data_IF_058596243825
#
_entry.id   IF_058596243825
#
_cell.length_a   1.000
_cell.length_b   1.000
_cell.length_c   1.000
_cell.angle_alpha   90.00
_cell.angle_beta   90.00
_cell.angle_gamma   90.00
#
_symmetry.space_group_name_H-M   'P 1'
#
loop_
_entity.id
_entity.type
_entity.pdbx_description
1 polymer ?
#
# COMPACT_ATOMS: atom_id res chain seq x y z
N UNK A 1 71.44 -23.87 74.83
CA UNK A 1 71.30 -23.40 73.49
C UNK A 1 69.83 -23.79 73.15
N UNK A 2 68.94 -23.35 72.54
CA UNK A 2 67.90 -23.34 71.98
C UNK A 2 68.45 -22.22 70.57
N UNK A 3 67.89 -23.35 69.76
CA UNK A 3 68.16 -22.55 68.21
C UNK A 3 67.06 -22.31 67.80
N UNK A 4 66.61 -20.95 67.14
CA UNK A 4 65.62 -20.12 66.41
C UNK A 4 65.39 -20.80 65.02
N UNK A 5 64.08 -21.33 64.43
CA UNK A 5 63.76 -21.79 63.30
C UNK A 5 62.99 -20.24 62.71
N UNK A 6 63.83 -20.52 61.56
CA UNK A 6 63.01 -18.88 61.05
C UNK A 6 62.01 -19.30 60.47
N UNK A 7 60.52 -18.62 61.02
CA UNK A 7 59.22 -18.70 60.45
C UNK A 7 59.11 -18.34 58.76
N UNK A 8 58.73 -19.47 58.25
CA UNK A 8 58.68 -19.17 56.69
C UNK A 8 57.12 -18.39 56.59
N UNK A 9 57.60 -17.08 56.26
CA UNK A 9 56.28 -16.35 56.18
C UNK A 9 55.75 -16.90 54.99
N UNK A 10 54.76 -17.35 54.32
CA UNK A 10 54.21 -17.63 52.89
C UNK A 10 53.62 -16.15 52.95
N UNK A 11 53.78 -15.85 51.63
CA UNK A 11 53.04 -14.60 51.32
C UNK A 11 51.74 -14.70 50.80
N UNK A 12 50.40 -14.73 51.11
CA UNK A 12 49.33 -15.33 50.32
C UNK A 12 49.69 -13.99 49.02
N UNK A 13 49.96 -14.10 47.88
CA UNK A 13 49.38 -13.32 46.88
C UNK A 13 48.25 -13.34 46.54
N UNK A 14 47.46 -11.84 47.62
CA UNK A 14 46.18 -11.77 46.71
C UNK A 14 46.08 -11.28 45.21
N UNK A 15 45.23 -12.82 45.03
CA UNK A 15 44.83 -12.46 43.47
C UNK A 15 43.77 -11.53 43.25
N UNK A 16 43.89 -10.74 42.77
CA UNK A 16 42.94 -9.75 42.52
C UNK A 16 41.59 -10.00 41.75
N UNK A 17 40.54 -10.73 42.47
CA UNK A 17 39.42 -10.89 42.22
C UNK A 17 38.44 -9.70 41.54
N UNK A 18 38.59 -8.74 41.77
CA UNK A 18 38.61 -7.42 41.42
C UNK A 18 38.09 -7.42 39.52
N UNK A 19 39.18 -7.97 38.77
CA UNK A 19 38.64 -8.13 37.64
C UNK A 19 37.24 -9.16 36.96
N UNK A 20 37.08 -10.24 38.05
CA UNK A 20 36.55 -10.98 37.77
C UNK A 20 35.07 -10.32 38.10
N UNK A 21 34.90 -9.25 39.16
CA UNK A 21 33.67 -8.63 39.66
C UNK A 21 33.31 -7.35 38.44
N UNK A 22 34.38 -6.60 38.06
CA UNK A 22 34.26 -6.20 37.12
C UNK A 22 33.65 -6.78 35.77
N UNK A 23 34.43 -7.90 35.90
CA UNK A 23 33.55 -8.72 34.06
C UNK A 23 32.22 -9.14 34.49
N UNK A 24 31.79 -9.46 35.49
CA UNK A 24 30.48 -9.71 36.04
C UNK A 24 29.95 -8.41 35.64
N UNK A 25 30.05 -7.19 35.93
CA UNK A 25 29.19 -6.14 36.00
C UNK A 25 29.33 -5.47 34.31
N UNK A 26 30.58 -5.62 33.75
CA UNK A 26 30.45 -5.47 32.65
C UNK A 26 29.69 -6.44 31.67
N UNK A 27 29.21 -7.22 32.01
CA UNK A 27 28.78 -8.48 31.29
C UNK A 27 26.97 -8.63 31.46
N UNK A 28 26.78 -7.94 33.07
CA UNK A 28 25.42 -7.47 33.51
C UNK A 28 24.63 -6.19 32.39
N UNK A 29 25.96 -5.20 32.83
CA UNK A 29 25.30 -3.72 31.98
C UNK A 29 25.27 -4.31 30.64
N UNK A 30 25.81 -4.72 29.69
CA UNK A 30 25.46 -5.17 28.31
C UNK A 30 24.33 -6.39 28.26
N UNK A 31 24.20 -6.55 29.21
CA UNK A 31 23.14 -7.86 29.02
C UNK A 31 21.54 -6.42 29.23
N UNK A 32 21.83 -6.22 30.18
CA UNK A 32 20.68 -4.72 30.60
C UNK A 32 20.59 -3.90 29.21
N UNK A 33 21.99 -3.60 28.78
CA UNK A 33 21.63 -2.36 27.60
C UNK A 33 21.11 -2.98 25.99
N UNK A 34 21.31 -4.03 25.74
CA UNK A 34 20.64 -5.03 24.70
C UNK A 34 19.04 -5.66 25.10
N UNK A 35 18.16 -5.30 26.02
CA UNK A 35 17.02 -5.95 26.48
C UNK A 35 15.92 -4.96 25.63
N UNK A 36 16.47 -3.71 25.34
CA UNK A 36 15.34 -2.76 24.88
C UNK A 36 14.89 -2.99 23.10
N UNK A 37 15.76 -3.34 22.27
CA UNK A 37 15.57 -3.67 20.97
C UNK A 37 14.75 -4.71 19.93
N UNK A 38 14.32 -5.35 21.06
CA UNK A 38 13.63 -6.57 20.02
C UNK A 38 11.65 -6.56 19.75
N UNK A 39 11.26 -5.31 20.70
CA UNK A 39 9.65 -5.57 20.56
C UNK A 39 9.33 -4.52 19.08
N UNK A 40 10.37 -3.64 18.44
CA UNK A 40 9.98 -3.18 17.33
C UNK A 40 9.90 -4.27 15.66
N UNK A 41 10.20 -5.43 16.08
CA UNK A 41 9.35 -6.62 14.66
C UNK A 41 8.40 -6.98 14.31
N UNK A 42 7.28 -6.83 15.13
CA UNK A 42 5.79 -7.64 14.77
C UNK A 42 4.99 -6.11 13.99
N UNK A 43 5.20 -4.94 14.52
CA UNK A 43 4.63 -4.38 13.72
C UNK A 43 5.03 -4.22 12.28
N UNK A 44 6.79 -3.89 12.05
CA UNK A 44 7.00 -3.54 10.73
C UNK A 44 6.66 -5.24 9.73
N UNK A 45 6.88 -6.17 10.50
CA UNK A 45 6.70 -7.41 9.66
C UNK A 45 4.99 -7.51 9.23
N UNK A 46 3.60 -6.86 10.05
CA UNK A 46 2.34 -6.47 9.82
C UNK A 46 2.21 -5.59 8.70
N UNK A 47 3.07 -4.31 8.59
CA UNK A 47 3.20 -3.42 7.57
C UNK A 47 3.95 -4.30 6.46
N UNK A 48 4.40 -4.95 6.49
CA UNK A 48 5.28 -5.47 5.48
C UNK A 48 3.97 -6.51 4.92
N UNK A 49 3.83 -7.17 5.81
CA UNK A 49 2.33 -8.34 5.45
C UNK A 49 1.05 -7.44 4.30
N UNK A 50 0.70 -6.68 4.88
CA UNK A 50 -0.35 -5.46 4.70
C UNK A 50 0.33 -4.95 3.42
N UNK A 51 1.29 -4.63 3.02
CA UNK A 51 1.76 -4.16 1.71
C UNK A 51 1.66 -5.18 0.88
N UNK A 52 2.33 -5.77 0.66
CA UNK A 52 2.06 -7.64 0.18
C UNK A 52 0.78 -7.41 -0.39
N UNK A 53 -0.35 -7.69 0.84
CA UNK A 53 -1.36 -8.23 0.58
C UNK A 53 -1.95 -6.72 -0.90
N UNK A 54 -1.89 -6.06 -0.87
CA UNK A 54 -2.10 -4.77 -2.02
C UNK A 54 -1.52 -5.15 -2.99
N UNK A 55 -0.25 -5.34 -2.82
CA UNK A 55 0.21 -6.28 -3.93
C UNK A 55 -0.16 -7.24 -5.03
N UNK A 56 -0.45 -7.93 -4.20
CA UNK A 56 -0.96 -9.62 -4.53
C UNK A 56 -2.40 -9.10 -4.86
N UNK A 57 -2.92 -8.54 -4.45
CA UNK A 57 -4.52 -8.42 -4.78
C UNK A 57 -4.56 -7.45 -5.96
N UNK A 58 -3.34 -6.31 -5.86
CA UNK A 58 -3.53 -5.88 -7.49
C UNK A 58 -3.15 -6.59 -8.43
N UNK A 59 -2.04 -7.64 -8.58
CA UNK A 59 -1.87 -8.78 -9.49
C UNK A 59 -2.94 -9.52 -9.89
N UNK A 60 -3.83 -9.81 -8.85
CA UNK A 60 -4.67 -10.81 -9.13
C UNK A 60 -6.20 -9.99 -9.84
N UNK A 61 -6.63 -8.57 -9.64
CA UNK A 61 -6.92 -7.86 -10.14
C UNK A 61 -6.60 -7.31 -11.57
N UNK A 62 -5.56 -6.86 -11.97
CA UNK A 62 -5.13 -7.51 -13.27
C UNK A 62 -4.96 -8.53 -13.93
N UNK A 63 -4.65 -9.40 -12.83
CA UNK A 63 -4.99 -10.58 -13.86
C UNK A 63 -6.15 -11.12 -14.39
N UNK A 64 -7.05 -10.67 -13.70
CA UNK A 64 -8.66 -11.18 -13.85
C UNK A 64 -9.16 -9.74 -14.96
N UNK A 65 -8.47 -8.82 -15.31
CA UNK A 65 -9.00 -7.59 -16.15
C UNK A 65 -8.14 -8.07 -17.67
N UNK A 66 -6.80 -8.77 -17.89
CA UNK A 66 -6.23 -9.24 -18.61
C UNK A 66 -6.61 -10.52 -19.09
N UNK A 67 -7.57 -11.25 -18.42
CA UNK A 67 -8.43 -12.14 -18.73
C UNK A 67 -9.37 -12.25 -19.55
N UNK A 68 -10.26 -10.67 -19.15
CA UNK A 68 -11.17 -10.46 -19.50
C UNK A 68 -11.07 -9.93 -20.99
N UNK A 69 -10.23 -9.07 -21.30
CA UNK A 69 -9.43 -8.51 -22.03
C UNK A 69 -9.11 -9.35 -23.36
N UNK A 70 -8.49 -10.32 -22.67
CA UNK A 70 -8.46 -11.27 -23.93
C UNK A 70 -8.89 -12.27 -23.72
N UNK A 71 -10.06 -12.06 -24.01
CA UNK A 71 -11.82 -13.48 -24.29
C UNK A 71 -12.09 -13.30 -26.07
N UNK A 72 -11.87 -14.39 -26.70
CA UNK A 72 -11.89 -14.06 -28.11
C UNK A 72 -13.19 -14.04 -28.34
N UNK A 73 -13.41 -13.22 -29.48
CA UNK A 73 -15.12 -12.72 -30.34
C UNK A 73 -15.67 -12.20 -29.31
N UNK A 74 -15.22 -11.00 -28.68
CA UNK A 74 -15.59 -9.90 -27.90
C UNK A 74 -16.79 -9.80 -26.75
N UNK A 75 -17.05 -11.14 -26.67
CA UNK A 75 -17.58 -11.58 -25.41
C UNK A 75 -16.66 -11.63 -24.08
N UNK A 76 -16.72 -10.09 -23.48
CA UNK A 76 -16.12 -10.72 -22.08
C UNK A 76 -17.06 -11.59 -21.01
N UNK A 77 -15.66 -12.57 -20.51
CA UNK A 77 -16.01 -14.11 -19.25
C UNK A 77 -15.22 -13.72 -18.71
N UNK A 78 -15.86 -13.63 -17.33
CA UNK A 78 -14.82 -14.03 -16.01
C UNK A 78 -14.40 -15.24 -15.99
N UNK A 79 -13.18 -15.65 -15.56
CA UNK A 79 -12.44 -17.32 -15.34
C UNK A 79 -13.53 -17.87 -14.15
N UNK A 80 -13.42 -18.89 -14.57
CA UNK A 80 -14.95 -19.72 -13.83
C UNK A 80 -13.66 -20.24 -12.48
N UNK A 81 -12.54 -20.60 -12.45
CA UNK A 81 -11.36 -20.81 -11.36
C UNK A 81 -10.39 -19.77 -11.60
N UNK A 82 -9.61 -19.81 -10.19
CA UNK A 82 -8.37 -18.85 -10.11
C UNK A 82 -7.30 -19.97 -11.22
N UNK A 83 -7.41 -21.05 -10.79
CA UNK A 83 -6.60 -21.59 -12.22
C UNK A 83 -6.43 -21.38 -13.43
N UNK A 84 -7.67 -21.12 -13.81
CA UNK A 84 -7.69 -20.83 -15.32
C UNK A 84 -6.81 -19.45 -15.37
N UNK A 85 -6.59 -18.37 -14.69
CA UNK A 85 -6.15 -17.52 -14.41
C UNK A 85 -4.13 -17.68 -14.52
N UNK A 86 -3.80 -19.01 -14.30
CA UNK A 86 -2.73 -19.45 -14.57
C UNK A 86 -2.04 -19.86 -15.81
N UNK A 87 -3.31 -20.79 -16.46
CA UNK A 87 -3.22 -21.39 -17.69
C UNK A 87 -4.99 -21.06 -18.62
N UNK A 88 -5.37 -20.19 -19.12
CA UNK A 88 -6.37 -19.91 -19.48
C UNK A 88 -6.66 -21.57 -20.80
N UNK A 89 -8.02 -22.12 -20.68
CA UNK A 89 -8.13 -23.39 -21.46
C UNK A 89 -8.76 -22.60 -22.91
N UNK A 90 -9.21 -21.15 -23.04
CA UNK A 90 -9.63 -20.85 -24.31
C UNK A 90 -8.70 -20.73 -25.48
N UNK A 91 -7.41 -20.72 -25.25
CA UNK A 91 -5.99 -20.94 -26.05
C UNK A 91 -6.01 -21.89 -26.18
N UNK A 92 -4.99 -22.89 -27.00
CA UNK A 92 -4.36 -24.03 -27.67
C UNK A 92 -3.25 -23.61 -27.15
N UNK A 93 -2.30 -22.86 -26.73
CA UNK A 93 -1.19 -22.18 -26.37
C UNK A 93 -1.07 -21.89 -24.83
N UNK A 94 -0.01 -21.89 -24.04
CA UNK A 94 -0.18 -21.79 -22.67
C UNK A 94 -0.11 -19.98 -22.55
N UNK A 95 -1.10 -19.77 -22.17
CA UNK A 95 -1.66 -17.84 -22.11
C UNK A 95 -1.59 -18.37 -20.10
N UNK A 96 -0.63 -17.50 -19.96
CA UNK A 96 -0.24 -16.91 -18.41
C UNK A 96 -1.29 -15.41 -18.30
N UNK A 97 -2.24 -15.02 -17.00
CA UNK A 97 -2.30 -13.48 -16.67
C UNK A 97 -1.98 -13.56 -15.78
N UNK A 98 -1.73 -14.58 -14.87
CA UNK A 98 -1.00 -14.85 -13.58
C UNK A 98 0.55 -15.04 -13.13
N UNK A 99 1.47 -15.06 -12.64
CA UNK A 99 2.98 -16.00 -12.51
C UNK A 99 2.62 -17.16 -12.00
N UNK A 100 1.99 -16.97 -10.60
CA UNK A 100 1.45 -18.13 -9.35
C UNK A 100 0.16 -18.09 -9.01
N UNK A 101 -0.38 -18.89 -8.16
CA UNK A 101 -1.26 -18.93 -7.11
C UNK A 101 -0.46 -18.03 -6.54
N UNK A 102 -0.53 -16.65 -5.41
CA UNK A 102 -0.35 -15.99 -4.19
C UNK A 102 -0.76 -16.28 -2.85
N UNK A 103 -0.18 -16.99 -2.26
CA UNK A 103 -0.51 -17.25 -0.62
C UNK A 103 -1.22 -15.82 0.09
N UNK A 104 -2.19 -16.04 0.90
CA UNK A 104 -2.56 -14.17 1.10
C UNK A 104 -1.06 -14.31 2.23
N UNK A 105 -0.56 -13.08 2.47
CA UNK A 105 0.19 -13.07 3.09
C UNK A 105 -0.19 -12.75 4.36
N UNK A 106 -0.87 -12.85 5.44
CA UNK A 106 -1.99 -12.56 6.13
C UNK A 106 -1.75 -13.51 7.17
N UNK A 107 -2.41 -14.49 6.30
CA UNK A 107 -2.92 -15.91 7.04
C UNK A 107 -1.75 -16.91 6.58
N UNK A 108 -0.66 -16.84 5.41
CA UNK A 108 -0.51 -17.92 5.03
C UNK A 108 -0.52 -18.77 3.95
N UNK A 109 -1.87 -18.54 4.00
CA UNK A 109 -2.67 -20.10 3.21
C UNK A 109 -2.57 -19.37 1.52
N UNK A 110 -2.90 -20.46 0.98
CA UNK A 110 -2.89 -19.98 -0.77
C UNK A 110 -4.50 -19.83 -1.15
N UNK A 111 -5.33 -19.96 0.01
CA UNK A 111 -6.79 -19.67 0.00
C UNK A 111 -7.23 -18.30 -0.18
N UNK A 112 -8.17 -17.86 -0.95
CA UNK A 112 -8.49 -16.96 -1.11
C UNK A 112 -10.59 -16.55 -1.05
N UNK A 113 -10.98 -15.57 -0.50
CA UNK A 113 -12.81 -15.58 -0.60
C UNK A 113 -12.72 -15.05 -2.00
N UNK A 114 -13.63 -16.04 -2.99
CA UNK A 114 -13.66 -15.76 -4.63
C UNK A 114 -15.23 -14.95 -3.96
N UNK A 115 -15.20 -14.34 -5.52
CA UNK A 115 -16.64 -13.29 -5.31
C UNK A 115 -16.89 -13.26 -6.49
N UNK A 116 -18.00 -14.07 -7.13
CA UNK A 116 -18.86 -14.46 -8.02
C UNK A 116 -19.40 -13.28 -8.66
N UNK A 117 -19.32 -13.11 -10.06
CA UNK A 117 -20.22 -12.05 -11.02
C UNK A 117 -21.24 -12.49 -11.44
N UNK A 118 -22.20 -11.51 -11.49
CA UNK A 118 -23.28 -11.15 -11.75
C UNK A 118 -23.89 -12.19 -13.22
N UNK A 119 -22.96 -12.40 -13.67
CA UNK A 119 -22.86 -13.29 -15.09
C UNK A 119 -21.95 -14.69 -14.79
N UNK A 120 -21.92 -15.13 -13.85
CA UNK A 120 -20.78 -15.96 -13.17
C UNK A 120 -19.37 -15.72 -13.38
N UNK A 121 -18.62 -16.95 -13.16
CA UNK A 121 -17.48 -16.53 -12.86
C UNK A 121 -16.66 -15.95 -11.65
N UNK A 122 -15.35 -15.86 -11.30
CA UNK A 122 -14.65 -15.26 -10.59
C UNK A 122 -14.36 -13.39 -10.69
N UNK A 123 -15.24 -12.32 -10.59
CA UNK A 123 -14.64 -11.14 -10.70
C UNK A 123 -14.08 -10.62 -9.68
N UNK A 124 -13.22 -11.39 -8.42
CA UNK A 124 -12.64 -10.56 -7.50
C UNK A 124 -12.10 -11.51 -6.32
N UNK A 125 -11.16 -11.56 -5.34
CA UNK A 125 -10.65 -12.09 -4.19
C UNK A 125 -10.57 -11.18 -3.11
N UNK A 126 -10.99 -11.73 -1.78
CA UNK A 126 -10.66 -10.66 -0.68
C UNK A 126 -9.53 -12.17 -0.04
N UNK A 127 -9.09 -11.23 1.37
CA UNK A 127 -8.88 -12.55 2.30
C UNK A 127 -9.71 -13.04 3.21
N UNK A 128 -9.45 -14.22 3.55
CA UNK A 128 -9.99 -14.75 4.80
C UNK A 128 -9.72 -14.12 5.87
N UNK A 129 -8.95 -13.43 6.03
CA UNK A 129 -8.38 -13.05 7.53
C UNK A 129 -9.38 -12.06 8.14
N UNK A 130 -9.89 -12.00 9.99
CA UNK A 130 -10.51 -10.85 9.99
C UNK A 130 -9.72 -10.13 10.90
N UNK A 131 -8.15 -10.02 11.20
CA UNK A 131 -7.74 -9.65 11.57
C UNK A 131 -7.76 -7.87 11.28
N UNK A 132 -7.35 -6.88 11.76
CA UNK A 132 -7.12 -5.88 11.96
C UNK A 132 -6.44 -4.82 10.62
N UNK A 133 -6.70 -4.20 9.73
CA UNK A 133 -6.21 -3.39 8.87
C UNK A 133 -5.11 -2.41 9.81
N UNK A 134 -4.09 -2.31 9.22
CA UNK A 134 -3.58 -1.11 9.70
C UNK A 134 -3.43 0.30 9.16
N UNK A 135 -3.68 0.05 7.59
CA UNK A 135 -4.04 1.03 6.76
C UNK A 135 -5.53 1.39 6.49
N UNK A 136 -6.40 2.45 7.04
CA UNK A 136 -7.87 2.85 7.04
C UNK A 136 -7.85 3.77 5.85
N UNK A 137 -6.64 4.62 5.39
CA UNK A 137 -6.86 5.36 4.77
C UNK A 137 -5.09 6.06 3.33
N UNK A 138 -6.07 6.66 2.57
CA UNK A 138 -4.98 7.34 1.83
C UNK A 138 -4.49 5.85 0.51
N UNK A 139 -5.26 5.08 -0.07
CA UNK A 139 -5.17 4.43 -0.77
C UNK A 139 -5.49 4.90 -2.42
N UNK A 140 -4.82 4.03 -2.94
CA UNK A 140 -4.93 4.60 -4.96
C UNK A 140 -6.01 4.31 -5.12
N UNK A 141 -6.44 5.36 -5.82
CA UNK A 141 -7.90 5.76 -6.64
C UNK A 141 -8.37 3.65 -7.14
N UNK A 142 -7.64 2.94 -7.76
CA UNK A 142 -7.67 1.58 -6.98
C UNK A 142 -8.70 1.07 -6.33
N UNK A 143 -8.63 1.62 -4.65
CA UNK A 143 -8.56 0.45 -4.08
C UNK A 143 -9.53 1.52 -2.77
N UNK A 144 -9.81 2.82 -3.24
CA UNK A 144 -10.88 3.97 -2.50
C UNK A 144 -11.64 3.14 -1.62
N UNK A 145 -12.35 1.80 -2.17
CA UNK A 145 -12.97 0.56 -1.82
C UNK A 145 -12.86 0.29 -0.02
N UNK A 146 -11.33 0.18 0.01
CA UNK A 146 -10.83 0.18 1.46
C UNK A 146 -11.23 1.62 2.03
N UNK A 147 -11.20 2.59 1.92
CA UNK A 147 -11.42 3.93 2.94
C UNK A 147 -12.57 3.46 3.97
N UNK A 148 -11.60 2.85 5.22
CA UNK A 148 -12.73 3.09 6.72
C UNK A 148 -13.13 1.52 6.72
N UNK A 149 -12.29 0.86 5.97
CA UNK A 149 -12.47 -0.86 6.22
C UNK A 149 -11.35 -1.01 7.67
N UNK A 150 -12.42 -1.84 8.70
CA UNK A 150 -11.42 -2.04 9.65
C UNK A 150 -10.70 -3.59 9.41
N UNK A 151 -11.24 -4.44 8.79
CA UNK A 151 -10.85 -5.91 8.32
C UNK A 151 -9.90 -6.22 7.09
N UNK A 152 -9.11 -6.95 7.10
CA UNK A 152 -8.91 -7.45 5.76
C UNK A 152 -9.75 -8.32 5.08
N UNK A 153 -10.72 -9.06 5.04
CA UNK A 153 -11.77 -9.55 4.97
C UNK A 153 -13.02 -8.81 4.09
N UNK A 154 -12.73 -7.74 4.27
CA UNK A 154 -13.67 -6.52 3.93
C UNK A 154 -12.70 -5.64 2.41
N UNK A 155 -11.46 -6.50 2.82
CA UNK A 155 -10.36 -5.48 1.22
C UNK A 155 -11.03 -6.78 -0.19
N UNK A 156 -11.81 -5.79 -1.00
CA UNK A 156 -12.31 -6.52 -2.12
C UNK A 156 -11.60 -6.35 -2.93
N UNK A 157 -10.48 -7.30 -3.95
CA UNK A 157 -9.63 -6.87 -5.30
C UNK A 157 -10.41 -7.35 -6.15
N UNK A 158 -11.74 -6.47 -6.70
CA UNK A 158 -12.72 -6.68 -7.88
C UNK A 158 -12.60 -5.78 -9.20
N UNK A 159 -13.02 -6.82 -10.42
CA UNK A 159 -12.93 -5.74 -11.46
C UNK A 159 -14.22 -5.82 -11.80
N UNK A 160 -14.98 -4.63 -11.29
CA UNK A 160 -16.33 -4.46 -11.71
C UNK A 160 -16.49 -4.37 -13.30
N UNK A 161 -17.49 -5.03 -14.23
CA UNK A 161 -18.01 -4.78 -15.69
C UNK A 161 -18.25 -3.19 -15.33
N UNK A 162 -17.90 -2.08 -16.44
CA UNK A 162 -17.83 -0.92 -16.31
C UNK A 162 -19.54 -0.79 -16.28
N UNK A 163 -20.49 -0.92 -14.84
CA UNK A 163 -21.62 -0.27 -14.86
C UNK A 163 -22.01 0.53 -16.22
N UNK A 164 -23.06 0.35 -16.98
CA UNK A 164 -23.79 1.98 -17.45
C UNK A 164 -24.44 2.59 -15.95
N UNK A 165 -23.15 3.84 -16.48
CA UNK A 165 -24.12 4.95 -15.21
C UNK A 165 -25.05 4.81 -14.60
N UNK A 166 -25.20 4.28 -13.84
CA UNK A 166 -26.73 4.69 -13.21
C UNK A 166 -26.95 6.25 -13.03
N UNK A 167 -27.92 6.89 -13.63
CA UNK A 167 -27.25 8.26 -14.03
C UNK A 167 -27.53 9.01 -11.99
N UNK A 168 -26.39 10.11 -12.23
CA UNK A 168 -26.40 10.71 -11.76
C UNK A 168 -27.24 11.93 -12.32
N UNK A 169 -28.63 11.84 -12.27
CA UNK A 169 -29.19 12.96 -12.50
C UNK A 169 -28.90 14.32 -11.70
N UNK A 170 -28.47 15.66 -11.80
CA UNK A 170 -28.83 16.97 -11.39
C UNK A 170 -30.01 17.58 -12.19
N UNK A 171 -29.90 18.32 -11.46
CA UNK A 171 -31.64 19.41 -11.59
C UNK A 171 -31.60 20.08 -12.88
N UNK A 172 -32.31 20.69 -13.30
CA UNK A 172 -32.29 20.88 -14.68
C UNK A 172 -31.54 22.04 -14.71
N UNK A 173 -31.41 22.26 -16.22
CA UNK A 173 -30.17 23.65 -16.63
C UNK A 173 -31.45 23.88 -17.84
N UNK A 174 -32.53 24.95 -17.30
CA UNK A 174 -33.03 25.58 -18.37
C UNK A 174 -32.48 26.29 -19.58
N UNK A 175 -32.95 25.81 -20.46
CA UNK A 175 -32.67 26.31 -21.71
C UNK A 175 -33.13 28.14 -21.87
N UNK A 176 -32.00 29.09 -22.13
CA UNK A 176 -32.54 29.98 -22.46
C UNK A 176 -32.16 30.22 -23.44
N UNK A 177 -33.03 30.29 -24.53
CA UNK A 177 -33.03 30.68 -25.83
C UNK A 177 -32.26 32.28 -26.29
N UNK A 178 -30.94 32.35 -26.95
CA UNK A 178 -30.75 33.21 -27.85
C UNK A 178 -30.16 32.68 -28.97
N UNK A 179 -30.71 33.12 -29.83
CA UNK A 179 -30.94 32.95 -31.43
C UNK A 179 -30.29 34.60 -31.64
N UNK A 180 -29.22 34.28 -31.98
CA UNK A 180 -28.58 35.76 -33.39
C UNK A 180 -28.17 35.49 -34.19
N UNK A 181 -28.60 35.95 -35.85
CA UNK A 181 -28.81 35.48 -36.64
C UNK A 181 -27.56 35.94 -37.36
N UNK A 182 -26.90 35.65 -38.97
CA UNK A 182 -26.13 35.70 -39.41
C UNK A 182 -26.24 36.74 -40.16
N UNK A 183 -25.02 38.14 -40.56
CA UNK A 183 -24.91 38.43 -42.16
C UNK A 183 -23.65 38.60 -42.60
N UNK A 184 -23.24 38.71 -44.07
CA UNK A 184 -22.09 38.56 -44.13
C UNK A 184 -21.11 39.89 -44.64
N UNK A 185 -20.09 39.86 -44.89
CA UNK A 185 -19.27 40.75 -45.73
C UNK A 185 -17.36 40.96 -45.15
N UNK A 186 -16.86 40.50 -46.00
CA UNK A 186 -15.14 40.95 -46.69
C UNK A 186 -14.40 40.93 -45.89
N UNK A 187 -13.00 40.19 -46.64
CA UNK A 187 -11.84 40.56 -46.44
C UNK A 187 -11.11 39.58 -45.70
N UNK A 188 -10.47 38.55 -47.03
CA UNK A 188 -8.80 38.02 -46.34
C UNK A 188 -7.81 39.29 -46.58
N UNK A 189 -6.44 38.32 -46.77
CA UNK A 189 -5.54 38.07 -45.98
C UNK A 189 -4.14 38.35 -45.61
N UNK A 190 -3.61 37.89 -44.96
CA UNK A 190 -1.78 37.79 -44.76
C UNK A 190 -0.70 38.20 -43.74
N UNK A 191 0.05 37.23 -43.92
CA UNK A 191 1.45 38.00 -42.80
C UNK A 191 1.11 36.70 -41.68
N UNK A 192 2.16 35.50 -41.53
CA UNK A 192 3.12 35.24 -41.72
C UNK A 192 3.94 35.22 -40.48
N UNK A 193 4.71 34.08 -39.97
CA UNK A 193 6.04 34.58 -38.95
C UNK A 193 5.46 34.36 -37.44
N UNK A 194 6.33 32.92 -36.53
CA UNK A 194 6.56 32.67 -35.53
C UNK A 194 5.92 31.80 -34.52
N UNK A 195 6.76 29.94 -34.96
CA UNK A 195 8.41 29.77 -34.45
C UNK A 195 8.33 30.31 -32.60
N UNK A 196 8.00 29.30 -32.11
CA UNK A 196 8.46 28.76 -30.78
C UNK A 196 7.95 29.04 -29.72
N UNK A 197 8.16 28.43 -28.45
CA UNK A 197 7.20 27.76 -27.35
C UNK A 197 7.18 28.97 -26.12
N UNK A 198 6.75 29.41 -25.25
CA UNK A 198 6.78 29.94 -23.94
C UNK A 198 6.70 28.83 -22.85
N UNK A 199 8.29 28.69 -21.81
CA UNK A 199 8.44 27.77 -21.04
C UNK A 199 7.52 28.59 -19.82
N UNK A 200 7.58 27.10 -19.05
CA UNK A 200 6.41 27.00 -17.40
C UNK A 200 7.17 28.36 -16.43
N UNK A 201 6.55 28.69 -15.81
CA UNK A 201 6.75 29.29 -14.73
C UNK A 201 7.27 28.52 -13.60
N UNK A 202 8.59 28.35 -12.96
CA UNK A 202 9.15 27.74 -11.76
C UNK A 202 8.32 28.34 -10.27
N UNK A 203 8.56 27.53 -9.63
CA UNK A 203 7.75 27.53 -7.98
C UNK A 203 7.88 29.34 -7.31
N UNK A 204 7.43 30.01 -6.68
CA UNK A 204 7.78 31.32 -5.65
C UNK A 204 7.70 31.06 -4.63
N UNK A 205 9.03 31.44 -3.68
CA UNK A 205 8.99 30.96 -2.24
C UNK A 205 8.22 31.19 -1.20
N UNK A 206 8.32 30.48 0.00
CA UNK A 206 7.47 30.83 1.22
C UNK A 206 7.78 32.13 1.82
N UNK A 207 6.95 32.89 1.88
CA UNK A 207 7.23 33.88 3.03
C UNK A 207 5.89 33.73 4.36
N UNK A 208 6.12 33.48 5.59
CA UNK A 208 6.21 34.00 6.96
C UNK A 208 4.73 34.20 7.10
N UNK A 209 4.23 33.40 7.53
CA UNK A 209 2.99 33.07 8.95
C UNK A 209 3.53 34.12 10.39
N UNK A 210 3.33 35.08 10.23
CA UNK A 210 3.19 35.54 11.57
C UNK A 210 2.26 35.11 12.17
N UNK A 211 1.89 35.17 13.68
CA UNK A 211 0.69 34.40 14.49
C UNK A 211 0.16 35.87 14.62
N UNK A 212 -1.64 35.31 14.05
CA UNK A 212 -2.46 36.10 14.73
C UNK A 212 -2.74 35.68 15.91
N UNK A 213 -3.35 36.62 16.63
CA UNK A 213 -3.77 36.64 18.09
C UNK A 213 -4.88 36.38 18.72
N UNK A 214 -5.64 35.36 19.73
CA UNK A 214 -6.63 36.03 20.47
C UNK A 214 -7.20 36.58 20.71
N UNK A 215 -8.49 37.37 20.92
CA UNK A 215 -8.95 37.36 21.98
C UNK A 215 -9.57 37.03 22.67
N UNK A 216 -9.48 36.96 24.14
CA UNK A 216 -9.91 36.43 25.26
C UNK A 216 -11.23 37.00 26.11
N UNK A 217 -12.25 36.61 26.47
CA UNK A 217 -12.88 36.83 27.50
C UNK A 217 -14.03 37.85 27.67
N UNK A 218 -14.05 38.40 28.38
CA UNK A 218 -16.16 37.06 28.74
C UNK A 218 -17.27 37.73 29.06
N UNK A 219 -18.28 36.89 29.33
CA UNK A 219 -19.50 36.92 30.61
C UNK A 219 -21.01 36.32 30.15
#
# INVERSE_FOLDING_TARGET
MPRARPCRRHRHRHQCGFTYLALLILVATLALATSATLTLGSIAQRREAEQRLLEVGTAYRQAIASYLNSSPGGRRSYPPALADLLKDPRYPGIRRHLRQLYPDPITGKPEWGLIAAPGGGIMGVHSLSDARAIKIAGFDPENQLFEGKERYSEWVFAVLPAAPARGSAPAGVAQGSNTVPPAPGLAAPAGAAALFPAPAPAPAPLQGQTPQSLPIVPR
#
